data_IF_968304046604
#
_entry.id   IF_968304046604
#
_cell.length_a   1.000
_cell.length_b   1.000
_cell.length_c   1.000
_cell.angle_alpha   90.00
_cell.angle_beta   90.00
_cell.angle_gamma   90.00
#
_symmetry.space_group_name_H-M   'P 1'
#
loop_
_entity.id
_entity.type
_entity.pdbx_description
1 polymer ?
#
# COMPACT_ATOMS: atom_id res chain seq x y z
N UNK A 1 15.36 23.36 -62.13
CA UNK A 1 13.98 22.56 -62.71
C UNK A 1 13.50 21.61 -62.03
N UNK A 2 12.73 21.26 -61.53
CA UNK A 2 11.92 20.20 -60.55
C UNK A 2 11.13 19.36 -61.48
N UNK A 3 11.64 18.24 -62.36
CA UNK A 3 10.95 17.22 -62.96
C UNK A 3 9.39 16.89 -61.52
N UNK A 4 8.24 16.86 -62.48
CA UNK A 4 7.28 16.02 -61.53
C UNK A 4 7.17 14.38 -62.24
N UNK A 5 6.53 13.85 -61.32
CA UNK A 5 7.19 12.52 -61.44
C UNK A 5 5.75 12.16 -62.11
N UNK A 6 5.72 11.27 -63.16
CA UNK A 6 4.14 11.01 -63.74
C UNK A 6 3.54 9.72 -63.18
N UNK A 7 2.34 10.20 -62.70
CA UNK A 7 1.49 9.01 -62.17
C UNK A 7 1.28 7.51 -62.58
N UNK A 8 1.47 6.28 -61.84
CA UNK A 8 1.78 5.33 -62.58
C UNK A 8 0.07 4.81 -63.01
N UNK A 9 -0.19 4.39 -63.47
CA UNK A 9 -1.83 3.78 -63.70
C UNK A 9 -2.00 2.54 -62.78
N UNK A 10 -3.26 2.49 -62.37
CA UNK A 10 -3.61 1.23 -61.62
C UNK A 10 -3.80 0.00 -62.19
N UNK A 11 -3.12 -1.27 -61.07
CA UNK A 11 -2.75 -2.72 -62.01
C UNK A 11 -4.17 -3.11 -62.05
N UNK A 12 -4.32 -4.26 -62.80
CA UNK A 12 -5.47 -5.04 -63.35
C UNK A 12 -6.46 -5.40 -62.19
N UNK A 13 -7.82 -5.35 -61.92
CA UNK A 13 -7.89 -6.19 -61.34
C UNK A 13 -8.11 -7.64 -61.05
N UNK A 14 -7.70 -8.29 -60.40
CA UNK A 14 -8.02 -9.84 -60.50
C UNK A 14 -9.76 -10.76 -60.48
N UNK A 15 -10.39 -11.60 -61.57
CA UNK A 15 -11.44 -12.31 -61.06
C UNK A 15 -12.09 -12.30 -59.84
N UNK A 16 -13.32 -11.99 -59.54
CA UNK A 16 -14.16 -12.28 -58.49
C UNK A 16 -14.33 -14.08 -58.50
N UNK A 17 -13.60 -14.56 -57.56
CA UNK A 17 -14.13 -15.90 -57.85
C UNK A 17 -15.39 -15.77 -56.95
N UNK A 18 -16.76 -16.80 -57.09
CA UNK A 18 -17.75 -17.01 -55.81
C UNK A 18 -17.74 -17.36 -55.33
N UNK A 19 -17.89 -16.73 -53.78
CA UNK A 19 -17.73 -17.48 -52.63
C UNK A 19 -18.71 -19.10 -52.65
N UNK A 20 -17.32 -20.08 -51.74
CA UNK A 20 -17.75 -21.58 -51.37
C UNK A 20 -18.95 -21.96 -50.43
N UNK A 21 -20.26 -22.27 -51.61
CA UNK A 21 -21.19 -22.76 -50.16
C UNK A 21 -20.78 -23.32 -49.15
N UNK A 22 -21.60 -22.83 -47.85
CA UNK A 22 -21.13 -23.26 -46.86
C UNK A 22 -21.70 -25.39 -46.74
N UNK A 23 -21.08 -25.48 -46.20
CA UNK A 23 -21.44 -27.78 -46.32
C UNK A 23 -22.21 -27.78 -45.33
N UNK A 24 -23.20 -28.30 -44.82
CA UNK A 24 -24.23 -28.91 -44.10
C UNK A 24 -23.11 -29.72 -42.94
N UNK A 25 -23.32 -29.04 -41.74
CA UNK A 25 -22.31 -29.61 -40.71
C UNK A 25 -23.13 -31.39 -40.24
N UNK A 26 -22.24 -32.30 -40.02
CA UNK A 26 -22.31 -33.35 -40.00
C UNK A 26 -22.87 -34.02 -38.45
N UNK A 27 -24.02 -34.91 -38.69
CA UNK A 27 -24.91 -35.03 -37.07
C UNK A 27 -23.68 -35.37 -35.68
N UNK A 28 -22.10 -35.64 -36.50
CA UNK A 28 -21.13 -35.12 -35.12
C UNK A 28 -21.16 -34.07 -34.41
N UNK A 29 -20.59 -33.42 -35.35
CA UNK A 29 -20.65 -32.23 -35.07
C UNK A 29 -21.73 -31.02 -33.77
N UNK A 30 -23.39 -31.54 -34.54
CA UNK A 30 -24.41 -31.22 -33.35
C UNK A 30 -24.16 -31.91 -32.27
N UNK A 31 -23.55 -33.11 -31.77
CA UNK A 31 -23.96 -33.62 -30.66
C UNK A 31 -22.45 -32.81 -29.86
N UNK A 32 -21.38 -32.33 -30.29
CA UNK A 32 -19.85 -31.53 -29.81
C UNK A 32 -20.53 -30.26 -29.40
N UNK A 33 -21.26 -29.58 -30.26
CA UNK A 33 -21.98 -28.48 -29.87
C UNK A 33 -23.23 -28.06 -29.03
N UNK A 34 -23.76 -29.44 -28.21
CA UNK A 34 -24.67 -29.45 -27.70
C UNK A 34 -24.05 -29.57 -25.88
N UNK A 35 -23.17 -30.49 -26.23
CA UNK A 35 -22.24 -30.82 -25.34
C UNK A 35 -21.19 -29.62 -24.50
N UNK A 36 -21.04 -28.62 -25.28
CA UNK A 36 -20.46 -27.19 -25.23
C UNK A 36 -21.44 -26.38 -24.24
N UNK A 37 -22.10 -26.18 -24.98
CA UNK A 37 -23.66 -25.26 -24.17
C UNK A 37 -23.49 -25.44 -23.35
N UNK A 38 -23.88 -27.39 -22.54
CA UNK A 38 -24.56 -27.75 -21.45
C UNK A 38 -23.38 -27.29 -20.11
N UNK A 39 -22.19 -27.68 -20.86
CA UNK A 39 -21.23 -27.58 -19.63
C UNK A 39 -20.82 -26.08 -19.45
N UNK A 40 -20.40 -25.05 -20.48
CA UNK A 40 -21.09 -23.71 -20.04
C UNK A 40 -21.98 -23.09 -19.35
N UNK A 41 -23.46 -23.80 -19.51
CA UNK A 41 -24.56 -23.80 -18.41
C UNK A 41 -24.14 -23.97 -16.89
N UNK A 42 -23.56 -25.36 -16.74
CA UNK A 42 -23.33 -25.35 -15.34
C UNK A 42 -22.80 -24.74 -14.75
N UNK A 43 -21.49 -24.49 -15.40
CA UNK A 43 -20.15 -23.73 -15.29
C UNK A 43 -20.66 -21.99 -14.38
N UNK A 44 -21.87 -21.43 -15.74
CA UNK A 44 -22.40 -20.29 -15.17
C UNK A 44 -23.63 -19.92 -14.11
N UNK A 45 -24.13 -21.65 -13.99
CA UNK A 45 -25.13 -21.43 -12.70
C UNK A 45 -24.17 -21.62 -11.57
N UNK A 46 -23.00 -22.42 -11.34
CA UNK A 46 -22.23 -22.44 -10.55
C UNK A 46 -21.53 -21.20 -9.67
N UNK A 47 -20.89 -20.61 -10.89
CA UNK A 47 -20.32 -19.20 -10.65
C UNK A 47 -21.77 -18.02 -9.87
N UNK A 48 -22.91 -18.09 -10.48
CA UNK A 48 -23.60 -17.31 -9.72
C UNK A 48 -24.41 -17.92 -8.50
N UNK A 49 -24.21 -19.41 -8.04
CA UNK A 49 -24.17 -19.80 -7.24
C UNK A 49 -23.51 -19.19 -5.83
N UNK A 50 -22.38 -19.48 -6.38
CA UNK A 50 -20.97 -18.63 -5.37
C UNK A 50 -21.51 -17.46 -5.25
N UNK A 51 -21.69 -16.24 -6.30
CA UNK A 51 -22.17 -15.11 -5.74
C UNK A 51 -23.48 -14.66 -5.02
N UNK A 52 -24.27 -15.81 -4.84
CA UNK A 52 -25.34 -15.74 -3.86
C UNK A 52 -25.04 -16.11 -2.44
N UNK A 53 -23.77 -17.29 -2.19
CA UNK A 53 -23.11 -17.29 -1.30
C UNK A 53 -22.47 -16.72 -0.39
N UNK A 54 -21.65 -15.74 -1.13
CA UNK A 54 -20.93 -14.76 -0.37
C UNK A 54 -21.55 -12.97 0.15
N UNK A 55 -22.50 -12.47 -0.40
CA UNK A 55 -23.29 -12.12 -0.39
C UNK A 55 -23.86 -11.94 1.40
N UNK A 56 -24.53 -13.32 1.63
CA UNK A 56 -24.76 -13.94 2.81
C UNK A 56 -23.55 -13.40 4.15
N UNK A 57 -22.29 -13.57 4.00
CA UNK A 57 -21.38 -13.58 4.20
C UNK A 57 -20.79 -11.97 5.07
N UNK A 58 -20.71 -11.34 3.26
CA UNK A 58 -20.42 -9.70 3.51
C UNK A 58 -21.83 -9.02 4.12
N UNK A 59 -23.22 -9.35 4.03
CA UNK A 59 -23.96 -8.42 5.03
C UNK A 59 -23.75 -9.01 6.86
N UNK A 60 -23.64 -9.85 7.00
CA UNK A 60 -23.32 -10.26 8.17
C UNK A 60 -22.17 -9.84 9.07
N UNK A 61 -20.77 -9.59 7.97
CA UNK A 61 -19.70 -8.76 8.18
C UNK A 61 -19.90 -7.34 8.58
N UNK A 62 -20.77 -6.64 7.25
CA UNK A 62 -20.60 -4.89 7.61
C UNK A 62 -21.67 -4.77 8.63
N UNK A 63 -23.04 -5.79 9.12
CA UNK A 63 -23.97 -5.44 9.78
C UNK A 63 -23.00 -5.88 11.40
N UNK A 64 -22.38 -6.70 11.48
CA UNK A 64 -21.16 -6.14 12.07
C UNK A 64 -20.32 -4.79 12.79
N UNK A 65 -19.68 -4.07 11.77
CA UNK A 65 -19.14 -3.23 11.56
C UNK A 65 -20.28 -1.79 12.20
N UNK A 66 -21.54 -2.12 12.26
CA UNK A 66 -22.40 -0.67 12.04
C UNK A 66 -22.63 -0.84 13.87
N UNK A 67 -21.68 -1.20 14.25
CA UNK A 67 -21.84 -1.28 16.04
C UNK A 67 -21.30 0.27 16.57
N UNK A 68 -22.69 0.97 17.01
CA UNK A 68 -21.82 3.09 17.15
C UNK A 68 -20.52 2.85 17.63
N UNK A 69 -19.57 3.20 16.91
CA UNK A 69 -18.53 3.55 17.43
C UNK A 69 -18.21 4.24 18.99
N UNK A 70 -17.78 3.67 19.73
CA UNK A 70 -17.77 4.26 21.45
C UNK A 70 -17.21 4.86 20.50
N UNK A 71 -17.20 7.05 21.15
CA UNK A 71 -16.94 7.84 20.71
C UNK A 71 -15.20 7.69 21.33
N UNK A 72 -14.34 7.58 21.28
CA UNK A 72 -12.96 6.96 21.81
C UNK A 72 -12.94 8.90 22.13
N UNK A 73 -12.01 9.17 23.75
CA UNK A 73 -12.36 10.57 24.03
C UNK A 73 -10.88 11.11 23.00
N UNK A 74 -10.94 12.23 22.51
CA UNK A 74 -10.30 12.73 21.78
C UNK A 74 -8.55 12.16 22.17
N UNK A 75 -7.73 11.06 21.19
CA UNK A 75 -6.48 10.79 21.59
C UNK A 75 -5.79 11.95 21.87
N UNK A 76 -5.23 12.56 22.97
CA UNK A 76 -4.31 13.17 23.09
C UNK A 76 -3.08 13.13 22.03
N UNK A 77 -2.80 13.77 21.69
CA UNK A 77 -1.69 13.73 20.36
C UNK A 77 0.23 13.64 21.37
N UNK A 78 0.35 12.53 21.00
CA UNK A 78 1.77 12.01 21.17
C UNK A 78 2.35 13.63 20.63
N UNK A 79 3.79 13.47 21.40
CA UNK A 79 4.66 14.32 20.61
C UNK A 79 6.41 14.22 20.86
N UNK A 80 6.44 14.46 19.36
CA UNK A 80 8.21 13.93 19.33
C UNK A 80 8.70 14.84 19.51
N UNK A 81 10.16 15.25 19.92
CA UNK A 81 11.00 15.99 20.06
C UNK A 81 12.45 15.61 19.70
N UNK A 82 12.90 16.51 18.51
CA UNK A 82 14.65 15.75 18.48
C UNK A 82 15.29 17.44 18.69
N UNK A 83 16.58 16.85 19.85
CA UNK A 83 17.26 17.86 20.50
C UNK A 83 18.56 17.37 19.84
N UNK A 84 19.03 18.30 18.90
CA UNK A 84 20.08 18.21 18.18
C UNK A 84 21.53 18.50 19.26
N UNK A 85 21.50 19.20 20.68
CA UNK A 85 22.54 19.44 21.42
C UNK A 85 22.80 20.66 21.14
N UNK A 86 22.94 21.41 20.03
CA UNK A 86 23.64 22.75 19.55
C UNK A 86 22.14 24.12 19.61
N UNK A 87 21.40 23.41 20.47
CA UNK A 87 20.25 24.36 20.93
C UNK A 87 19.11 24.28 20.09
N UNK A 88 19.34 23.84 18.66
CA UNK A 88 18.54 23.45 17.66
C UNK A 88 17.44 22.47 17.69
N UNK A 89 15.95 22.46 17.66
CA UNK A 89 14.78 21.55 18.28
C UNK A 89 14.04 21.35 17.55
N UNK A 90 13.52 20.18 16.97
CA UNK A 90 12.68 20.77 16.20
C UNK A 90 11.39 19.19 16.67
N UNK A 91 10.46 19.38 16.40
CA UNK A 91 8.82 18.85 17.01
C UNK A 91 7.95 18.26 16.07
N UNK A 92 7.62 17.19 16.55
CA UNK A 92 6.20 16.54 15.38
C UNK A 92 5.34 16.54 16.48
N UNK A 93 3.68 16.00 16.08
CA UNK A 93 2.93 15.65 17.12
C UNK A 93 1.73 15.26 16.11
N UNK A 94 1.30 13.89 16.49
CA UNK A 94 0.95 13.21 15.43
C UNK A 94 -0.20 12.08 16.71
N UNK A 95 -0.65 11.28 15.98
CA UNK A 95 -1.80 10.55 16.74
C UNK A 95 -0.45 9.21 16.55
N UNK A 96 -0.68 8.26 17.97
CA UNK A 96 0.00 7.04 18.44
C UNK A 96 -1.29 6.03 18.16
N UNK A 97 -0.72 5.21 17.57
CA UNK A 97 -1.54 3.85 17.06
C UNK A 97 -1.26 2.91 18.29
N UNK A 98 -2.56 1.63 18.76
CA UNK A 98 -1.96 1.09 19.88
C UNK A 98 -0.37 0.07 19.08
N UNK A 99 0.51 -0.30 19.98
CA UNK A 99 1.59 -1.08 19.55
C UNK A 99 2.43 -0.30 18.81
N UNK A 100 2.32 1.41 18.81
CA UNK A 100 3.43 2.42 17.98
C UNK A 100 4.53 2.12 18.90
N UNK A 101 6.00 2.06 18.61
CA UNK A 101 7.06 2.25 19.08
C UNK A 101 7.84 3.91 18.76
N UNK A 102 9.23 3.99 19.77
CA UNK A 102 9.32 5.03 19.61
C UNK A 102 10.25 5.25 18.20
N UNK A 103 10.50 4.16 18.10
CA UNK A 103 11.29 4.07 16.84
C UNK A 103 10.36 4.27 15.57
N UNK A 104 8.98 3.53 15.63
CA UNK A 104 7.98 4.03 14.45
C UNK A 104 7.40 5.24 14.87
N UNK A 105 7.88 5.81 15.80
CA UNK A 105 6.69 7.33 15.91
C UNK A 105 8.03 8.47 15.49
N UNK A 106 9.70 7.99 15.23
CA UNK A 106 10.86 8.79 14.91
C UNK A 106 10.72 8.21 13.42
N UNK A 107 10.21 7.01 12.47
CA UNK A 107 10.30 7.06 11.34
C UNK A 107 8.72 8.02 10.58
N UNK A 108 8.12 8.02 11.43
CA UNK A 108 6.77 8.68 10.67
C UNK A 108 7.37 9.97 10.95
N UNK A 109 8.09 10.76 11.67
CA UNK A 109 8.62 11.90 11.88
C UNK A 109 9.46 12.21 10.91
N UNK A 110 10.33 11.80 10.55
CA UNK A 110 11.14 10.96 9.59
C UNK A 110 10.63 11.67 7.84
N UNK A 111 9.25 11.11 7.86
CA UNK A 111 8.65 11.17 6.54
C UNK A 111 8.01 12.60 6.48
N UNK A 112 7.84 13.00 7.43
CA UNK A 112 6.83 14.47 7.51
C UNK A 112 7.67 15.64 7.54
N UNK A 113 8.81 15.48 7.93
CA UNK A 113 10.41 16.40 8.64
C UNK A 113 11.20 16.45 7.41
N UNK A 114 11.03 15.21 6.49
CA UNK A 114 11.86 14.92 5.48
C UNK A 114 13.13 14.92 5.59
N UNK A 115 14.05 13.83 6.25
CA UNK A 115 14.97 14.01 6.99
C UNK A 115 15.76 12.84 6.96
N UNK A 116 16.74 12.02 6.88
CA UNK A 116 16.89 10.87 7.35
C UNK A 116 17.39 10.25 8.62
N UNK A 117 17.42 9.15 9.09
CA UNK A 117 17.21 8.34 10.01
C UNK A 117 18.44 7.06 9.88
N UNK A 118 18.99 6.94 10.55
CA UNK A 118 19.78 5.74 10.62
C UNK A 118 19.90 4.75 11.37
N UNK A 119 20.00 3.52 11.92
CA UNK A 119 19.96 2.38 13.17
C UNK A 119 20.70 1.43 12.67
N UNK A 120 21.59 1.11 13.68
CA UNK A 120 22.22 -0.15 13.37
C UNK A 120 21.21 -1.36 13.35
N UNK A 121 22.05 -3.01 12.89
CA UNK A 121 21.16 -3.87 13.07
C UNK A 121 19.96 -4.42 14.41
N UNK A 122 20.50 -3.84 15.58
CA UNK A 122 19.59 -3.66 16.86
C UNK A 122 18.80 -2.86 16.98
N UNK A 123 18.25 -1.71 15.82
CA UNK A 123 17.66 -0.94 16.41
C UNK A 123 18.56 0.38 16.93
N UNK A 124 19.45 0.88 17.77
CA UNK A 124 20.04 1.83 17.95
C UNK A 124 20.17 2.93 16.54
N UNK A 125 20.25 3.87 16.69
CA UNK A 125 19.71 5.23 16.44
C UNK A 125 21.20 5.29 16.56
N UNK A 126 21.69 5.84 14.93
CA UNK A 126 23.15 5.94 15.00
C UNK A 126 23.03 7.51 14.23
N UNK A 127 21.82 8.04 13.83
CA UNK A 127 22.07 9.44 12.90
C UNK A 127 20.78 9.77 12.52
N UNK A 128 20.31 11.20 12.96
CA UNK A 128 19.22 11.79 12.76
C UNK A 128 19.19 12.98 11.78
N UNK A 129 18.82 13.54 10.78
CA UNK A 129 19.18 14.58 10.11
C UNK A 129 20.80 14.80 9.43
N UNK A 130 21.31 13.65 9.82
CA UNK A 130 22.53 14.18 9.16
C UNK A 130 23.82 14.34 10.02
N UNK A 131 22.54 14.34 11.55
CA UNK A 131 24.27 14.26 12.73
C UNK A 131 24.16 12.80 13.22
N UNK A 132 25.49 12.16 13.43
CA UNK A 132 25.79 10.92 13.50
C UNK A 132 26.58 11.11 14.77
N UNK A 133 26.02 9.84 15.73
CA UNK A 133 26.53 9.31 16.77
C UNK A 133 28.46 9.05 16.69
N UNK A 134 28.84 9.50 17.73
CA UNK A 134 30.17 9.85 17.27
C UNK A 134 30.88 10.22 18.18
N UNK A 135 32.80 10.44 18.70
CA UNK A 135 33.26 11.03 19.72
C UNK A 135 32.94 11.31 20.70
N UNK A 136 32.16 10.06 21.63
CA UNK A 136 31.46 10.17 22.79
C UNK A 136 30.32 10.47 22.84
N UNK A 137 29.82 11.24 22.05
CA UNK A 137 28.22 11.43 21.75
C UNK A 137 27.16 10.47 21.43
N UNK A 138 25.97 10.30 22.26
CA UNK A 138 24.94 9.44 21.36
C UNK A 138 23.42 9.95 21.46
N UNK A 139 22.72 9.09 20.79
CA UNK A 139 21.41 9.95 21.19
C UNK A 139 20.62 8.92 21.99
N UNK A 140 20.17 9.32 22.79
CA UNK A 140 20.00 9.30 24.36
C UNK A 140 18.17 9.19 23.68
N UNK A 141 17.22 8.87 24.47
CA UNK A 141 16.15 8.20 24.50
C UNK A 141 15.65 8.89 25.77
N UNK A 142 14.23 9.86 25.77
CA UNK A 142 13.61 10.27 27.04
C UNK A 142 12.08 10.27 27.01
N UNK A 143 11.26 9.31 27.27
CA UNK A 143 9.75 8.95 27.51
C UNK A 143 9.55 10.16 28.76
N UNK A 144 8.37 10.42 28.37
CA UNK A 144 7.79 11.54 29.42
C UNK A 144 8.69 12.03 30.51
N UNK A 145 9.56 12.64 29.81
CA UNK A 145 11.30 13.45 30.57
C UNK A 145 12.16 13.30 31.62
N UNK A 146 11.67 11.40 31.17
CA UNK A 146 12.60 10.13 31.89
C UNK A 146 13.59 9.16 31.01
N UNK A 147 14.98 9.45 31.15
CA UNK A 147 15.56 8.55 30.46
C UNK A 147 15.38 7.27 30.18
N UNK A 148 15.36 6.51 28.65
CA UNK A 148 15.04 5.35 28.85
C UNK A 148 16.18 4.71 28.45
N UNK A 149 16.96 3.20 29.07
CA UNK A 149 18.08 2.69 28.57
C UNK A 149 17.68 1.45 27.38
N UNK A 150 16.42 1.10 27.14
CA UNK A 150 16.32 0.11 26.01
C UNK A 150 16.05 0.92 24.73
N UNK A 151 16.34 0.27 23.74
CA UNK A 151 16.10 0.37 22.19
C UNK A 151 14.38 1.10 21.76
N UNK A 152 14.96 1.54 20.66
CA UNK A 152 13.94 2.74 20.51
C UNK A 152 12.52 1.87 19.75
N UNK A 153 13.24 0.69 19.44
CA UNK A 153 12.27 -0.36 18.63
C UNK A 153 11.25 -1.17 19.79
N UNK A 154 11.83 -1.27 21.14
CA UNK A 154 11.22 -2.09 22.13
C UNK A 154 10.33 -0.72 23.12
N UNK A 155 10.48 0.47 22.68
CA UNK A 155 9.94 1.32 23.46
C UNK A 155 8.49 2.25 23.03
N UNK A 156 7.06 0.60 23.86
CA UNK A 156 6.18 1.33 23.37
C UNK A 156 5.58 2.72 24.01
N UNK A 157 4.73 3.27 22.99
CA UNK A 157 4.40 4.58 23.52
C UNK A 157 2.36 4.58 22.86
N UNK A 158 2.24 5.63 24.15
CA UNK A 158 0.77 5.66 24.29
C UNK A 158 0.20 6.88 23.99
N UNK A 159 -1.08 7.48 23.46
CA UNK A 159 -1.72 8.56 22.95
C UNK A 159 -1.39 9.01 24.38
N UNK A 160 -0.49 10.87 23.54
CA UNK A 160 -0.33 11.94 25.08
C UNK A 160 0.86 11.96 25.51
N UNK A 161 1.97 10.75 24.82
CA UNK A 161 3.30 10.44 25.53
C UNK A 161 4.35 11.74 24.56
N UNK A 162 5.48 11.99 25.34
CA UNK A 162 6.41 13.05 25.18
C UNK A 162 7.38 12.45 24.65
N UNK A 163 8.34 11.94 23.80
CA UNK A 163 9.19 11.14 23.25
C UNK A 163 10.33 12.40 22.83
N UNK A 164 11.75 12.26 23.55
CA UNK A 164 12.73 12.62 23.38
C UNK A 164 13.59 12.24 22.75
N UNK A 165 14.14 12.49 21.53
CA UNK A 165 15.34 12.02 20.96
C UNK A 165 16.27 13.55 21.54
N UNK A 166 17.53 12.91 22.29
CA UNK A 166 18.72 14.27 22.50
C UNK A 166 20.10 13.59 22.49
N UNK A 167 20.69 14.41 21.54
CA UNK A 167 21.98 14.11 21.15
C UNK A 167 22.74 15.24 21.99
N UNK A 168 23.52 14.10 23.54
CA UNK A 168 24.57 14.34 24.13
C UNK A 168 25.84 13.60 23.69
#
# INVERSE_FOLDING_TARGET
MAFEPTPQPPPPQAPLTPPASPRPLGRRDLACWVITVAVAGLAFSAIQYQREAFSRDYDRYISGLTAPIPRSKPARPTRLTIDFGNGTKRAFEGEAQVGMTALSALRASQEAGTFGVRTDDRGRVLEIAGIAAGGGREWRILLNGSPIQDLPGHVEIKPGDKILFRYE
#
